data_IF_760660919363
#
_entry.id   IF_760660919363
#
_cell.length_a   1.000
_cell.length_b   1.000
_cell.length_c   1.000
_cell.angle_alpha   90.00
_cell.angle_beta   90.00
_cell.angle_gamma   90.00
#
_symmetry.space_group_name_H-M   'P 1'
#
loop_
_entity.id
_entity.type
_entity.pdbx_description
1 polymer ?
#
# COMPACT_ATOMS: atom_id res chain seq x y z
N UNK A 1 -0.36 6.40 33.54
CA UNK A 1 -0.97 5.29 32.41
C UNK A 1 0.10 4.75 31.60
N UNK A 2 0.22 3.28 31.46
CA UNK A 2 1.92 2.67 31.01
C UNK A 2 1.35 2.83 29.44
N UNK A 3 2.13 4.09 28.97
CA UNK A 3 2.00 3.82 27.17
C UNK A 3 2.95 2.50 26.93
N UNK A 4 1.98 1.82 26.59
CA UNK A 4 2.52 0.34 25.78
C UNK A 4 2.54 0.74 24.64
N UNK A 5 3.79 0.44 23.85
CA UNK A 5 3.88 1.13 22.73
C UNK A 5 2.87 0.21 22.05
N UNK A 6 1.98 1.06 20.75
CA UNK A 6 1.41 0.27 19.88
C UNK A 6 1.92 -1.27 19.07
N UNK A 7 1.13 -2.49 19.25
CA UNK A 7 1.90 -3.58 18.64
C UNK A 7 1.43 -3.52 16.93
N UNK A 8 2.51 -3.38 16.19
CA UNK A 8 1.76 -3.39 14.72
C UNK A 8 1.63 -4.84 13.63
N UNK A 9 1.45 -5.72 14.81
CA UNK A 9 1.18 -7.22 14.40
C UNK A 9 -0.58 -7.23 15.21
N UNK A 10 -1.66 -5.70 15.69
CA UNK A 10 -2.80 -6.43 15.72
C UNK A 10 -3.44 -4.95 15.30
N UNK A 11 -4.59 -4.67 15.09
CA UNK A 11 -5.31 -3.36 15.48
C UNK A 11 -5.95 -3.20 16.62
N UNK A 12 -6.23 -2.06 16.69
CA UNK A 12 -6.93 -1.65 17.86
C UNK A 12 -8.53 -2.15 17.67
N UNK A 13 -9.52 -1.73 18.60
CA UNK A 13 -10.60 -2.50 18.51
C UNK A 13 -11.21 -1.20 17.95
N UNK A 14 -11.40 -0.35 18.20
CA UNK A 14 -12.00 1.12 17.75
C UNK A 14 -11.57 2.13 16.89
N UNK A 15 -10.65 1.74 15.91
CA UNK A 15 -9.83 2.44 14.78
C UNK A 15 -10.85 3.36 14.22
N UNK A 16 -10.90 4.45 13.89
CA UNK A 16 -11.47 5.61 13.00
C UNK A 16 -11.79 4.94 11.83
N UNK A 17 -13.07 5.18 11.14
CA UNK A 17 -12.87 4.73 9.66
C UNK A 17 -12.54 5.87 8.69
N UNK A 18 -11.71 5.55 7.87
CA UNK A 18 -11.77 6.44 6.68
C UNK A 18 -13.15 6.94 5.75
N UNK A 19 -13.32 8.00 5.56
CA UNK A 19 -14.56 7.68 4.90
C UNK A 19 -14.01 8.35 3.06
N UNK A 20 -15.29 7.43 2.23
CA UNK A 20 -14.59 7.53 0.58
C UNK A 20 -15.20 9.50 0.21
N UNK A 21 -14.14 10.16 -0.26
CA UNK A 21 -14.07 11.46 -0.30
C UNK A 21 -13.84 11.48 -1.83
N UNK A 22 -14.10 10.21 -2.78
CA UNK A 22 -13.96 10.28 -4.41
C UNK A 22 -12.97 10.72 -4.99
N UNK A 23 -11.84 10.45 -3.94
CA UNK A 23 -10.24 11.12 -4.73
C UNK A 23 -9.82 10.00 -5.38
N UNK A 24 -10.53 8.66 -6.10
CA UNK A 24 -10.08 7.82 -6.84
C UNK A 24 -11.16 7.53 -7.78
N UNK A 25 -11.91 8.50 -7.89
CA UNK A 25 -13.10 7.93 -8.70
C UNK A 25 -12.49 8.08 -10.12
N UNK A 26 -11.36 9.24 -10.80
CA UNK A 26 -11.06 9.23 -12.24
C UNK A 26 -10.38 8.38 -12.49
N UNK A 27 -9.80 7.38 -11.67
CA UNK A 27 -8.19 6.37 -11.56
C UNK A 27 -9.50 5.28 -12.82
N UNK A 28 -10.00 5.06 -12.44
CA UNK A 28 -10.83 3.83 -13.02
C UNK A 28 -10.42 4.10 -14.91
N UNK A 29 -10.05 3.00 -14.95
CA UNK A 29 -10.05 2.56 -16.57
C UNK A 29 -8.88 3.80 -17.30
N UNK A 30 -7.94 4.35 -16.68
CA UNK A 30 -6.64 4.90 -16.57
C UNK A 30 -5.43 4.26 -16.60
N UNK A 31 -4.62 4.78 -17.93
CA UNK A 31 -3.44 3.86 -18.48
C UNK A 31 -2.84 4.88 -17.01
N UNK A 32 -1.35 3.86 -16.67
CA UNK A 32 -0.39 4.15 -15.71
C UNK A 32 0.54 5.07 -16.34
N UNK A 33 1.32 6.23 -15.38
CA UNK A 33 1.82 6.77 -16.60
C UNK A 33 3.82 6.28 -16.77
N UNK A 34 3.94 6.14 -17.27
CA UNK A 34 5.62 5.87 -17.57
C UNK A 34 6.47 6.31 -16.59
N UNK A 35 6.76 5.94 -15.48
CA UNK A 35 7.69 6.23 -14.61
C UNK A 35 8.29 5.25 -14.11
N UNK A 36 9.69 5.88 -13.28
CA UNK A 36 10.25 4.78 -12.76
C UNK A 36 10.52 5.22 -10.89
N UNK A 37 10.12 3.95 -10.53
CA UNK A 37 10.41 3.88 -9.09
C UNK A 37 11.28 3.07 -8.65
N UNK A 38 12.34 3.03 -7.31
CA UNK A 38 13.75 2.56 -6.99
C UNK A 38 12.58 1.51 -6.37
N UNK A 39 13.34 -0.27 -6.37
CA UNK A 39 12.71 -0.87 -5.65
C UNK A 39 13.52 -1.39 -4.36
N UNK A 40 12.73 -2.24 -3.36
CA UNK A 40 13.82 -2.79 -2.39
C UNK A 40 14.87 -3.69 -2.71
N UNK A 41 14.83 -4.16 -4.38
CA UNK A 41 15.97 -5.22 -4.82
C UNK A 41 17.25 -4.08 -5.35
N UNK A 42 17.12 -2.69 -5.44
CA UNK A 42 17.81 -1.61 -6.51
C UNK A 42 17.76 -1.06 -7.71
N UNK A 43 16.47 -1.72 -7.82
CA UNK A 43 16.36 -1.95 -9.27
C UNK A 43 15.56 -1.05 -9.31
N UNK A 44 15.00 -0.36 -10.48
CA UNK A 44 14.34 0.54 -11.62
C UNK A 44 12.95 -0.02 -11.57
N UNK A 45 11.99 0.23 -11.42
CA UNK A 45 10.42 -0.43 -11.68
C UNK A 45 10.00 0.48 -12.49
N UNK A 46 9.05 0.02 -13.82
CA UNK A 46 8.33 0.69 -14.46
C UNK A 46 7.03 0.09 -14.78
N UNK A 47 5.50 0.43 -13.65
CA UNK A 47 4.38 -0.39 -13.65
C UNK A 47 3.71 -0.71 -14.99
N UNK A 48 3.88 0.73 -15.74
CA UNK A 48 3.00 0.74 -17.06
C UNK A 48 3.75 -0.04 -17.74
N UNK A 49 4.77 -0.11 -18.26
CA UNK A 49 5.73 -1.06 -18.95
C UNK A 49 5.69 -2.92 -18.57
N UNK A 50 5.15 -3.22 -17.77
CA UNK A 50 4.93 -3.95 -17.16
C UNK A 50 3.67 -5.50 -18.08
N UNK A 51 4.06 -5.91 -18.70
CA UNK A 51 3.17 -6.52 -19.10
C UNK A 51 2.20 -8.10 -18.65
N UNK A 52 0.91 -7.85 -18.60
CA UNK A 52 0.12 -8.96 -17.70
C UNK A 52 -0.29 -8.14 -16.61
N UNK A 53 -0.88 -9.04 -15.39
CA UNK A 53 -1.59 -8.84 -14.41
C UNK A 53 -0.87 -8.49 -13.31
N UNK A 54 -1.24 -7.30 -12.58
CA UNK A 54 -0.35 -6.58 -11.14
C UNK A 54 -1.21 -5.70 -10.47
N UNK A 55 -0.71 -6.40 -8.92
CA UNK A 55 -1.72 -5.91 -7.62
C UNK A 55 -0.52 -4.73 -7.54
N UNK A 56 -1.08 -3.45 -7.31
CA UNK A 56 -0.29 -2.28 -6.31
C UNK A 56 -0.88 -1.93 -5.22
N UNK A 57 -0.70 -2.02 -3.86
CA UNK A 57 -1.24 -1.69 -2.82
C UNK A 57 -0.52 -0.24 -2.16
N UNK A 58 -0.91 0.72 -1.88
CA UNK A 58 -0.18 1.62 -1.56
C UNK A 58 -0.69 2.10 0.52
N UNK A 59 -0.06 2.22 0.63
CA UNK A 59 -0.36 2.22 2.18
C UNK A 59 0.79 3.67 3.00
N UNK A 60 0.41 4.28 4.12
CA UNK A 60 0.65 5.53 4.20
C UNK A 60 2.18 5.13 4.98
N UNK A 61 2.52 4.69 6.21
CA UNK A 61 3.79 4.31 6.89
C UNK A 61 3.65 3.36 7.78
N UNK A 62 5.02 2.36 7.79
CA UNK A 62 5.03 1.42 8.84
C UNK A 62 5.88 1.48 9.77
N UNK A 63 5.93 1.57 11.13
CA UNK A 63 7.18 2.08 12.11
C UNK A 63 7.97 1.44 11.63
N UNK A 64 9.15 2.12 12.12
CA UNK A 64 10.75 2.18 12.03
C UNK A 64 11.15 1.62 12.79
N UNK A 65 11.97 0.40 13.13
CA UNK A 65 12.71 0.43 14.56
C UNK A 65 13.73 1.02 15.21
N UNK A 66 13.58 1.84 15.97
CA UNK A 66 14.87 2.32 16.58
C UNK A 66 14.01 4.10 16.95
N UNK A 67 13.51 4.45 15.76
CA UNK A 67 12.32 5.70 15.71
C UNK A 67 10.99 5.74 17.01
N UNK A 68 10.87 6.92 17.14
CA UNK A 68 9.70 7.06 17.89
C UNK A 68 8.68 6.99 16.95
N UNK A 69 7.21 6.22 17.16
CA UNK A 69 5.98 6.17 16.41
C UNK A 69 5.65 8.04 16.09
N UNK A 70 5.05 7.81 15.13
CA UNK A 70 3.80 9.32 14.96
C UNK A 70 3.39 8.73 16.01
N UNK A 71 3.37 10.57 16.93
CA UNK A 71 1.94 10.78 17.40
C UNK A 71 0.62 10.47 16.93
N UNK A 72 -0.50 10.08 17.84
CA UNK A 72 -1.50 10.13 17.36
C UNK A 72 -2.09 9.49 16.43
N UNK A 73 -1.18 8.63 16.26
CA UNK A 73 -1.46 7.79 14.53
C UNK A 73 -2.18 6.63 14.65
N UNK A 74 -2.88 6.70 15.95
CA UNK A 74 -4.07 5.88 15.40
C UNK A 74 -5.85 6.34 16.02
N UNK A 75 -5.41 7.71 16.26
CA UNK A 75 -6.64 8.56 15.75
C UNK A 75 -6.36 8.97 14.47
N UNK A 76 -5.57 8.80 13.65
CA UNK A 76 -5.61 9.35 12.58
C UNK A 76 -6.17 8.23 10.94
N UNK A 77 -7.64 8.31 10.91
CA UNK A 77 -8.45 7.24 10.08
C UNK A 77 -7.83 6.66 8.78
N UNK A 78 -7.71 5.70 8.74
CA UNK A 78 -6.84 4.30 7.84
C UNK A 78 -5.60 4.95 7.86
N UNK A 79 -4.59 5.28 9.04
CA UNK A 79 -2.99 5.48 8.61
C UNK A 79 -2.87 4.08 9.76
N UNK A 80 -3.44 3.70 10.51
CA UNK A 80 -3.00 2.52 11.62
C UNK A 80 -3.22 1.54 10.28
N UNK A 81 -2.41 0.01 10.71
CA UNK A 81 -2.22 -1.19 10.20
C UNK A 81 -1.79 -1.39 8.88
N UNK A 82 -0.73 -0.49 8.59
CA UNK A 82 -0.07 -0.80 7.15
C UNK A 82 1.35 -1.85 7.12
N UNK A 83 1.65 -2.49 8.50
CA UNK A 83 2.23 -3.45 8.67
C UNK A 83 1.23 -5.14 8.71
N UNK A 84 0.25 -4.83 8.80
CA UNK A 84 -1.22 -6.16 8.61
C UNK A 84 -1.95 -6.10 7.36
N UNK A 85 -1.52 -4.65 6.32
CA UNK A 85 -1.74 -4.84 4.92
C UNK A 85 -1.08 -5.26 4.35
N UNK A 86 0.29 -5.33 4.81
CA UNK A 86 1.26 -6.17 3.71
C UNK A 86 1.73 -7.65 3.90
N UNK A 87 1.39 -7.60 5.20
CA UNK A 87 1.52 -9.29 5.65
C UNK A 87 0.37 -9.81 4.95
N UNK A 88 -0.77 -9.31 5.08
CA UNK A 88 -2.11 -9.75 4.61
C UNK A 88 -2.01 -10.18 2.68
N UNK A 89 -1.23 -9.08 1.86
CA UNK A 89 -0.90 -9.52 0.62
C UNK A 89 0.76 -10.83 0.85
N UNK A 90 1.12 -10.48 1.65
CA UNK A 90 2.16 -11.75 1.90
C UNK A 90 1.74 -13.28 2.05
N UNK A 91 1.04 -13.45 3.29
CA UNK A 91 -0.05 -14.34 3.45
C UNK A 91 -0.75 -15.04 2.56
N UNK A 92 -1.01 -14.20 1.34
CA UNK A 92 -1.95 -14.67 -0.18
C UNK A 92 -0.72 -14.61 -1.44
N UNK A 93 -0.01 -14.47 -1.59
CA UNK A 93 1.09 -14.21 -2.10
C UNK A 93 0.84 -15.08 -3.33
N UNK A 94 1.19 -16.73 -2.77
CA UNK A 94 1.09 -18.01 -3.89
C UNK A 94 -0.44 -17.72 -4.17
N UNK A 95 -1.27 -17.04 -3.87
CA UNK A 95 -2.71 -17.38 -4.47
C UNK A 95 -2.62 -16.36 -5.40
N UNK A 96 -2.20 -14.96 -5.21
CA UNK A 96 -2.20 -14.12 -6.45
C UNK A 96 -1.19 -14.94 -7.49
N UNK A 97 0.04 -15.05 -7.33
CA UNK A 97 0.81 -15.12 -8.34
C UNK A 97 0.63 -16.77 -9.29
N UNK A 98 -0.67 -17.83 -8.41
CA UNK A 98 -1.37 -18.97 -9.44
C UNK A 98 -2.02 -18.09 -10.25
N UNK A 99 -2.33 -16.73 -9.99
CA UNK A 99 -3.80 -16.26 -10.99
C UNK A 99 -2.80 -15.46 -12.07
N UNK A 100 -1.73 -15.42 -12.16
CA UNK A 100 -0.84 -14.82 -12.55
C UNK A 100 -0.33 -13.16 -12.02
N UNK A 101 -1.18 -12.68 -11.11
CA UNK A 101 -0.67 -11.36 -10.63
C UNK A 101 0.85 -11.34 -10.25
N UNK A 102 1.27 -10.46 -10.42
CA UNK A 102 2.70 -9.87 -9.98
C UNK A 102 2.30 -9.04 -8.35
N UNK A 103 2.56 -8.80 -7.73
CA UNK A 103 2.24 -7.85 -6.11
C UNK A 103 3.74 -7.26 -6.37
N UNK A 104 2.94 -5.44 -5.84
CA UNK A 104 3.63 -4.69 -4.94
C UNK A 104 2.92 -3.76 -4.40
N UNK A 105 4.46 -3.77 -3.17
CA UNK A 105 4.02 -2.47 -2.37
C UNK A 105 3.87 -1.15 -2.70
N UNK A 106 3.61 -0.25 -2.02
CA UNK A 106 4.13 1.21 -2.35
C UNK A 106 4.10 1.77 -0.75
N UNK A 107 5.00 2.70 -0.69
CA UNK A 107 4.97 3.93 0.23
C UNK A 107 5.64 5.12 -0.27
N UNK A 108 5.22 6.17 0.96
CA UNK A 108 6.36 7.68 0.50
C UNK A 108 7.77 7.37 1.23
N UNK A 109 7.97 6.30 2.52
CA UNK A 109 8.44 6.16 3.06
C UNK A 109 9.95 5.63 2.23
N UNK A 110 11.26 6.43 2.98
CA UNK A 110 12.39 6.18 2.47
C UNK A 110 12.92 4.51 1.79
N UNK A 111 13.79 4.68 1.00
CA UNK A 111 14.05 3.25 0.43
C UNK A 111 14.59 2.18 1.20
N UNK A 112 15.74 3.13 2.49
CA UNK A 112 16.20 2.51 3.93
C UNK A 112 14.93 1.73 4.22
N UNK A 113 14.15 2.55 4.38
CA UNK A 113 12.60 2.11 5.97
C UNK A 113 11.68 1.31 4.93
N UNK A 114 12.16 0.94 3.49
CA UNK A 114 11.11 -0.07 3.07
C UNK A 114 12.19 -1.09 2.76
N UNK A 115 13.41 -1.50 3.14
CA UNK A 115 14.35 -2.52 2.00
C UNK A 115 14.24 -2.94 3.64
N UNK A 116 14.18 -2.11 4.85
CA UNK A 116 14.63 -2.64 6.58
C UNK A 116 12.80 -3.33 6.60
N UNK A 117 11.78 -2.85 6.34
CA UNK A 117 10.47 -2.92 6.62
C UNK A 117 10.39 -4.75 5.44
N UNK A 118 11.27 -4.38 4.49
CA UNK A 118 10.76 -6.23 3.53
C UNK A 118 11.83 -6.86 4.47
N UNK A 119 12.76 -6.59 4.57
CA UNK A 119 13.54 -7.51 5.15
C UNK A 119 12.67 -8.42 6.46
N UNK A 120 12.47 -7.70 7.41
CA UNK A 120 11.77 -7.61 9.22
C UNK A 120 10.65 -8.29 8.71
N UNK A 121 10.02 -8.25 8.10
CA UNK A 121 8.49 -9.09 7.19
C UNK A 121 8.74 -10.12 6.56
N UNK A 122 9.52 -10.28 6.17
CA UNK A 122 10.32 -11.38 4.98
C UNK A 122 9.10 -11.38 4.04
N UNK A 123 8.68 -10.26 3.78
CA UNK A 123 7.92 -9.90 2.75
C UNK A 123 8.28 -11.07 0.97
N UNK A 124 7.20 -11.52 0.39
CA UNK A 124 7.85 -12.82 -1.02
C UNK A 124 7.78 -11.96 -2.45
N UNK A 125 7.67 -10.39 -1.81
CA UNK A 125 7.47 -9.58 -2.96
C UNK A 125 7.96 -8.37 -2.92
N UNK A 126 8.42 -7.58 -4.21
CA UNK A 126 8.85 -6.16 -4.11
C UNK A 126 7.88 -5.05 -3.53
N UNK A 127 9.13 -4.17 -2.72
CA UNK A 127 8.32 -2.94 -2.08
C UNK A 127 9.13 -1.71 -3.25
N UNK A 128 8.39 -0.89 -3.66
CA UNK A 128 8.11 0.69 -4.34
C UNK A 128 8.87 1.60 -3.66
N UNK A 129 9.64 2.22 -3.52
CA UNK A 129 9.85 3.59 -3.14
C UNK A 129 9.29 4.74 -3.71
N UNK A 130 8.36 5.42 -3.37
CA UNK A 130 8.25 6.78 -3.99
C UNK A 130 8.17 7.65 -2.68
N UNK A 131 9.11 8.01 -2.49
CA UNK A 131 9.66 9.42 -1.54
C UNK A 131 9.36 10.79 -2.29
N UNK A 132 9.51 10.96 -3.35
CA UNK A 132 9.57 11.94 -3.60
C UNK A 132 7.69 12.38 -4.56
N UNK A 133 7.19 11.43 -4.14
CA UNK A 133 5.56 11.54 -4.58
C UNK A 133 5.49 11.84 -5.73
N UNK A 134 6.20 11.19 -6.99
CA UNK A 134 6.27 11.00 -8.21
C UNK A 134 4.93 10.09 -9.00
N UNK A 135 4.48 9.31 -8.63
CA UNK A 135 3.54 8.62 -8.82
C UNK A 135 2.23 9.27 -8.32
N UNK A 136 2.43 9.73 -6.93
CA UNK A 136 1.14 10.46 -6.45
C UNK A 136 0.29 11.31 -7.61
N UNK A 137 1.79 12.31 -7.66
CA UNK A 137 1.79 13.80 -8.64
C UNK A 137 1.00 13.53 -9.85
N UNK A 138 1.59 12.15 -10.45
CA UNK A 138 0.98 11.95 -12.33
C UNK A 138 -0.14 11.06 -11.77
N UNK A 139 -0.88 10.34 -11.03
CA UNK A 139 -2.19 9.93 -10.62
C UNK A 139 -3.41 10.34 -10.40
N UNK A 140 -2.31 11.99 -9.34
CA UNK A 140 -3.19 12.43 -8.21
C UNK A 140 -4.00 11.85 -7.54
N UNK A 141 -2.88 10.60 -6.54
CA UNK A 141 -3.36 9.98 -5.66
C UNK A 141 -3.64 10.99 -4.23
N UNK A 142 -4.30 10.18 -3.36
CA UNK A 142 -5.18 10.97 -2.67
C UNK A 142 -4.00 10.96 -1.38
N UNK A 143 -3.28 11.84 -0.25
CA UNK A 143 -2.58 12.06 0.53
C UNK A 143 -3.03 12.36 1.73
N UNK A 144 -2.96 12.12 3.01
CA UNK A 144 -3.07 13.02 4.23
C UNK A 144 -1.50 13.76 4.81
N UNK A 145 -1.99 14.92 5.57
CA UNK A 145 -0.91 15.49 6.52
C UNK A 145 -0.81 15.46 7.77
N UNK A 146 0.22 14.89 8.44
CA UNK A 146 0.48 14.44 9.86
C UNK A 146 1.63 14.77 10.73
N UNK A 147 1.94 15.99 11.64
CA UNK A 147 3.15 16.02 12.45
C UNK A 147 3.95 16.81 11.02
N UNK A 148 3.81 17.95 9.84
CA UNK A 148 4.22 17.96 9.08
C UNK A 148 4.99 17.44 7.79
N UNK A 149 4.15 15.99 7.88
CA UNK A 149 4.73 15.15 6.71
C UNK A 149 3.16 14.91 5.78
N UNK A 150 3.59 14.46 5.25
CA UNK A 150 2.74 13.95 3.85
C UNK A 150 2.64 12.76 3.76
N UNK A 151 1.32 11.97 4.05
CA UNK A 151 1.12 10.26 3.93
C UNK A 151 0.48 9.92 2.66
N UNK A 152 0.46 9.06 2.42
CA UNK A 152 -0.50 8.69 1.27
C UNK A 152 -1.65 8.02 2.17
N UNK A 153 -3.27 8.17 1.64
CA UNK A 153 -3.90 7.72 2.32
C UNK A 153 -4.04 5.85 1.29
N UNK A 154 -4.60 4.94 2.15
CA UNK A 154 -4.30 3.44 1.67
C UNK A 154 -5.18 3.32 0.80
N UNK A 155 -4.91 2.47 -0.73
CA UNK A 155 -5.74 2.05 -1.51
C UNK A 155 -4.60 0.58 -2.23
N UNK A 156 -6.12 0.20 -2.86
CA UNK A 156 -4.98 -0.63 -3.87
C UNK A 156 -5.45 -0.87 -5.11
N UNK A 157 -4.63 -1.20 -6.52
CA UNK A 157 -5.13 -1.00 -7.41
C UNK A 157 -4.81 -2.61 -8.38
N UNK A 158 -5.83 -3.16 -9.00
CA UNK A 158 -5.41 -4.07 -9.70
C UNK A 158 -5.18 -3.57 -11.59
N UNK A 159 -4.30 -3.71 -12.21
CA UNK A 159 -3.70 -3.70 -13.07
C UNK A 159 -3.53 -4.50 -14.13
N UNK A 160 -3.93 -4.25 -15.76
CA UNK A 160 -3.69 -5.11 -16.35
C UNK A 160 -2.92 -4.53 -18.05
N UNK A 161 -2.06 -4.90 -18.67
CA UNK A 161 -1.29 -4.22 -19.27
C UNK A 161 -0.74 -2.89 -19.07
N UNK A 162 -0.55 -2.48 -17.86
CA UNK A 162 -0.39 -0.94 -17.28
C UNK A 162 -1.90 -0.03 -17.60
N UNK A 163 -2.73 -0.42 -17.65
CA UNK A 163 -4.10 -0.80 -17.24
C UNK A 163 -5.06 -0.21 -16.16
N UNK A 164 -5.06 0.25 -15.35
CA UNK A 164 -6.40 0.48 -14.15
C UNK A 164 -7.33 -0.27 -14.64
N UNK A 165 -7.56 -1.37 -13.77
CA UNK A 165 -8.53 -2.38 -13.99
C UNK A 165 -9.61 -2.06 -12.88
N UNK A 166 -8.87 -2.12 -11.67
CA UNK A 166 -10.32 -2.12 -10.17
C UNK A 166 -9.28 -1.06 -9.52
N UNK A 167 -10.24 -0.10 -8.14
CA UNK A 167 -9.71 0.75 -7.44
C UNK A 167 -10.06 0.23 -6.11
N UNK A 168 -9.64 0.08 -5.26
CA UNK A 168 -10.10 -0.37 -3.66
C UNK A 168 -9.60 1.23 -2.60
N UNK A 169 -10.55 2.30 -2.86
CA UNK A 169 -10.51 3.24 -1.76
C UNK A 169 -12.12 3.37 -1.59
N UNK A 170 -12.05 3.73 -0.01
CA UNK A 170 -10.89 3.93 0.66
C UNK A 170 -10.27 2.18 1.59
N UNK A 171 -9.45 1.84 1.30
CA UNK A 171 -9.41 0.56 2.74
C UNK A 171 -9.08 0.33 3.74
N UNK A 172 -10.61 0.52 4.44
CA UNK A 172 -10.52 -0.37 5.42
C UNK A 172 -11.57 -1.86 5.63
N UNK A 173 -11.64 -2.69 6.70
CA UNK A 173 -10.00 -2.32 7.77
C UNK A 173 -8.83 -2.81 7.22
N UNK A 174 -7.70 -2.30 7.20
CA UNK A 174 -6.55 -2.95 6.76
C UNK A 174 -6.04 -4.05 6.65
N UNK A 175 -6.28 -4.91 7.38
CA UNK A 175 -6.06 -6.68 7.26
C UNK A 175 -6.73 -6.91 6.40
N UNK A 176 -7.82 -6.59 6.41
CA UNK A 176 -8.52 -7.08 4.90
C UNK A 176 -8.45 -6.78 3.88
N UNK A 177 -7.56 -6.12 3.46
CA UNK A 177 -7.37 -5.40 1.74
C UNK A 177 -7.35 -6.86 0.63
N UNK A 178 -6.17 -7.59 1.30
CA UNK A 178 -5.55 -8.35 0.78
C UNK A 178 -6.76 -9.58 0.14
N UNK A 179 -7.57 -9.88 1.36
CA UNK A 179 -8.69 -10.74 1.07
C UNK A 179 -9.92 -10.03 0.32
N UNK A 180 -10.34 -8.73 0.26
CA UNK A 180 -10.96 -8.37 -0.48
C UNK A 180 -10.48 -8.30 -2.18
N UNK A 181 -9.50 -7.72 -2.38
CA UNK A 181 -8.38 -8.25 -3.08
C UNK A 181 -8.66 -9.53 -3.97
N UNK A 182 -8.62 -10.40 -3.56
CA UNK A 182 -8.73 -11.84 -3.57
C UNK A 182 -10.08 -12.27 -4.06
N UNK A 183 -11.17 -11.95 -3.18
CA UNK A 183 -12.23 -12.31 -3.41
C UNK A 183 -13.35 -11.10 -5.03
N UNK A 184 -12.52 -10.19 -5.03
CA UNK A 184 -12.79 -9.66 -6.05
C UNK A 184 -12.01 -10.19 -7.34
N UNK A 185 -10.83 -10.57 -7.06
CA UNK A 185 -10.12 -11.38 -8.66
C UNK A 185 -11.08 -12.94 -8.69
N UNK A 186 -11.48 -13.59 -7.79
CA UNK A 186 -12.28 -14.43 -7.74
C UNK A 186 -13.42 -14.79 -8.44
N UNK A 187 -13.78 -13.46 -8.41
CA UNK A 187 -15.47 -13.12 -9.00
C UNK A 187 -15.35 -12.98 -10.22
N UNK A 188 -14.40 -11.90 -11.22
CA UNK A 188 -14.35 -11.08 -11.77
C UNK A 188 -13.08 -11.80 -12.95
N UNK A 189 -12.38 -12.75 -12.62
CA UNK A 189 -11.78 -13.58 -13.61
C UNK A 189 -12.38 -14.77 -14.56
#
# INVERSE_FOLDING_TARGET
MTNQQPNPYTLPPDLPVPQDDGACDHLARMRLPEIELTSTEGKLWNLAKHSGKTIVYIYPATGVPGKDPIPDWDAIPGAPGCTLQSLGFGERYEQFKKMGYQVFGVSAQSAAEQIEFKQRTKLPFILLNDSNFILRDKLSLPTFQAYGQLFYKRLALILEDGKIRQVFYPVFPPDQCATKVLAWLESNE
#
